data_IF_284087944629
#
_entry.id   IF_284087944629
#
_cell.length_a   1.000
_cell.length_b   1.000
_cell.length_c   1.000
_cell.angle_alpha   90.00
_cell.angle_beta   90.00
_cell.angle_gamma   90.00
#
_symmetry.space_group_name_H-M   'P 1'
#
loop_
_entity.id
_entity.type
_entity.pdbx_description
1 polymer ?
#
# COMPACT_ATOMS: atom_id res chain seq x y z
N UNK A 1 -7.45 20.83 15.31
CA UNK A 1 -6.41 20.58 14.94
C UNK A 1 -5.74 21.98 14.29
N UNK A 2 -4.38 22.00 15.08
CA UNK A 2 -4.25 23.43 14.82
C UNK A 2 -3.07 23.84 13.27
N UNK A 3 -3.73 24.56 12.40
CA UNK A 3 -3.28 24.74 11.12
C UNK A 3 -2.07 24.52 10.70
N UNK A 4 -0.88 24.85 11.48
CA UNK A 4 0.54 24.63 11.61
C UNK A 4 0.95 22.84 11.33
N UNK A 5 -0.11 22.27 12.32
CA UNK A 5 0.63 20.51 12.67
C UNK A 5 -0.32 20.05 11.16
N UNK A 6 -1.14 20.35 10.49
CA UNK A 6 -1.60 19.72 9.16
C UNK A 6 -0.48 20.11 8.01
N UNK A 7 -0.18 21.17 8.26
CA UNK A 7 1.18 21.59 7.36
C UNK A 7 2.13 20.56 7.90
N UNK A 8 3.03 20.70 9.02
CA UNK A 8 3.93 19.73 8.73
C UNK A 8 3.46 18.39 8.53
N UNK A 9 2.35 17.80 8.82
CA UNK A 9 2.01 16.44 8.98
C UNK A 9 1.91 16.09 7.20
N UNK A 10 1.41 17.05 6.34
CA UNK A 10 1.71 17.15 4.98
C UNK A 10 2.83 17.12 4.46
N UNK A 11 3.80 17.58 4.39
CA UNK A 11 5.27 17.54 4.43
C UNK A 11 6.19 16.25 4.99
N UNK A 12 5.97 15.47 5.88
CA UNK A 12 6.50 14.88 6.42
C UNK A 12 5.85 13.04 5.73
N UNK A 13 4.29 13.15 5.24
CA UNK A 13 4.15 12.22 4.59
C UNK A 13 4.32 12.52 2.83
N UNK A 14 4.96 13.45 2.24
CA UNK A 14 5.47 14.54 1.06
C UNK A 14 6.86 13.59 1.17
N UNK A 15 7.56 13.32 2.11
CA UNK A 15 8.76 12.60 2.42
C UNK A 15 9.22 11.34 2.67
N UNK A 16 7.74 10.88 2.64
CA UNK A 16 8.01 9.07 3.02
C UNK A 16 7.61 9.23 4.26
N UNK A 17 7.18 9.83 5.41
CA UNK A 17 7.15 9.41 6.79
C UNK A 17 5.44 8.77 6.27
N UNK A 18 4.91 7.36 7.44
CA UNK A 18 3.79 7.18 7.45
C UNK A 18 3.34 7.22 8.81
N UNK A 19 1.75 6.56 9.08
CA UNK A 19 1.59 7.09 10.64
C UNK A 19 2.20 5.66 11.63
N UNK A 20 2.33 5.56 12.53
CA UNK A 20 2.97 4.41 13.01
C UNK A 20 2.25 3.88 13.53
N UNK A 21 1.58 2.17 13.77
CA UNK A 21 0.75 1.69 14.29
C UNK A 21 0.97 0.83 15.09
N UNK A 22 2.11 0.63 15.43
CA UNK A 22 2.58 -0.45 16.20
C UNK A 22 2.37 -0.18 17.53
N UNK A 23 2.52 -1.34 18.42
CA UNK A 23 2.51 -1.22 20.00
C UNK A 23 3.47 -0.10 20.12
N UNK A 24 3.71 0.74 21.47
CA UNK A 24 4.69 1.24 22.26
C UNK A 24 4.41 1.40 23.66
N UNK A 25 5.46 0.61 23.99
CA UNK A 25 5.70 0.14 25.35
C UNK A 25 5.53 1.57 25.91
N UNK A 26 4.90 1.42 27.01
CA UNK A 26 4.65 2.62 28.08
C UNK A 26 6.20 3.05 28.73
N UNK A 27 6.89 2.68 29.12
CA UNK A 27 8.47 3.16 29.34
C UNK A 27 9.14 3.50 28.18
N UNK A 28 8.49 4.19 26.92
CA UNK A 28 9.19 4.79 25.86
C UNK A 28 8.58 6.35 26.55
N UNK A 29 6.82 6.69 27.06
CA UNK A 29 6.48 7.77 27.44
C UNK A 29 7.02 8.09 29.03
N UNK A 30 7.55 7.31 29.21
CA UNK A 30 8.22 7.43 30.89
C UNK A 30 9.78 8.32 30.38
N UNK A 31 10.47 7.89 29.65
CA UNK A 31 11.87 8.56 29.34
C UNK A 31 11.70 9.91 28.79
N UNK A 32 10.44 10.02 27.80
CA UNK A 32 10.38 11.04 27.41
C UNK A 32 9.79 11.66 27.86
N UNK A 33 9.48 11.78 29.31
CA UNK A 33 8.62 12.95 30.02
C UNK A 33 7.38 13.55 29.69
N UNK A 34 6.79 12.35 28.60
CA UNK A 34 5.63 12.31 27.90
C UNK A 34 4.27 13.02 29.02
N UNK A 35 3.61 14.36 29.18
CA UNK A 35 2.87 15.04 30.15
C UNK A 35 1.37 14.27 29.74
N UNK A 36 0.87 13.85 28.53
CA UNK A 36 -0.35 12.89 28.27
C UNK A 36 -0.17 11.74 27.19
N UNK A 37 -0.19 10.73 27.28
CA UNK A 37 0.04 9.90 26.69
C UNK A 37 -0.67 9.38 25.42
N UNK A 38 -2.20 9.89 25.85
CA UNK A 38 -3.32 9.75 25.31
C UNK A 38 -3.20 10.35 24.02
N UNK A 39 -2.57 11.51 24.12
CA UNK A 39 -2.82 12.38 22.96
C UNK A 39 -1.67 12.40 21.66
N UNK A 40 -0.56 11.76 22.02
CA UNK A 40 0.60 11.09 21.17
C UNK A 40 -0.22 10.77 19.85
N UNK A 41 0.76 11.41 18.84
CA UNK A 41 0.64 10.84 17.26
C UNK A 41 1.93 10.77 16.52
N UNK A 42 2.10 9.48 16.56
CA UNK A 42 3.73 9.27 16.12
C UNK A 42 3.66 8.75 14.36
N UNK A 43 4.41 9.37 13.49
CA UNK A 43 5.13 9.01 12.44
C UNK A 43 5.94 8.50 11.99
N UNK A 44 6.30 7.27 11.39
CA UNK A 44 7.50 6.58 11.32
C UNK A 44 8.30 7.17 9.73
N UNK A 45 9.44 6.78 9.49
CA UNK A 45 10.43 6.72 8.28
C UNK A 45 11.49 5.95 8.93
N UNK A 46 11.17 4.36 9.03
CA UNK A 46 11.87 3.72 10.01
C UNK A 46 13.37 3.55 9.46
N UNK A 47 14.12 3.64 10.61
CA UNK A 47 13.90 3.75 11.89
C UNK A 47 13.63 4.90 12.47
N UNK A 48 13.63 5.90 11.86
CA UNK A 48 13.35 7.01 12.84
C UNK A 48 11.48 7.66 12.72
N UNK A 49 11.26 7.75 14.23
CA UNK A 49 9.92 7.99 14.74
C UNK A 49 9.83 9.41 14.99
N UNK A 50 8.66 10.04 15.19
CA UNK A 50 8.37 11.50 15.54
C UNK A 50 7.33 11.52 16.04
N UNK A 51 6.86 12.07 16.92
CA UNK A 51 5.78 12.27 17.56
C UNK A 51 5.03 13.87 17.50
N UNK A 52 4.13 14.14 16.93
CA UNK A 52 3.29 15.68 16.78
C UNK A 52 2.14 15.97 17.77
N UNK A 53 2.00 14.93 19.03
CA UNK A 53 1.48 14.92 19.96
C UNK A 53 1.25 15.97 20.85
N UNK A 54 2.77 16.80 21.05
CA UNK A 54 2.74 17.91 21.52
C UNK A 54 3.96 19.15 21.43
N UNK A 55 3.95 20.17 21.61
CA UNK A 55 4.82 21.09 21.23
C UNK A 55 6.65 20.70 21.35
N UNK A 56 6.94 19.85 22.16
CA UNK A 56 7.71 19.16 22.63
C UNK A 56 8.90 18.40 20.94
N UNK A 57 7.62 18.08 20.50
CA UNK A 57 8.11 17.30 19.18
C UNK A 57 9.02 16.13 19.09
N UNK A 58 8.85 15.16 20.40
CA UNK A 58 9.81 13.88 20.48
C UNK A 58 10.15 12.91 19.76
N UNK A 59 11.92 12.96 19.07
CA UNK A 59 12.21 12.25 18.10
C UNK A 59 12.99 11.20 19.29
N UNK A 60 12.71 10.31 19.11
CA UNK A 60 13.48 9.45 20.11
C UNK A 60 14.93 8.83 19.03
N UNK A 61 15.90 8.89 19.98
CA UNK A 61 17.63 8.15 19.45
C UNK A 61 17.55 6.94 18.98
N UNK A 62 17.06 6.09 20.07
CA UNK A 62 16.64 4.72 19.73
C UNK A 62 14.87 3.95 19.83
N UNK A 63 15.11 3.12 18.92
CA UNK A 63 13.58 2.02 18.56
C UNK A 63 13.49 1.33 19.77
N UNK A 64 13.68 1.12 21.02
CA UNK A 64 13.31 0.14 21.90
C UNK A 64 12.43 0.82 22.99
N UNK A 65 11.75 -0.13 22.78
CA UNK A 65 9.92 -0.11 23.05
C UNK A 65 8.91 0.16 21.98
N UNK A 66 10.04 0.49 20.68
CA UNK A 66 8.57 0.34 19.30
C UNK A 66 8.71 -0.59 19.10
N UNK A 67 7.44 -1.40 19.04
CA UNK A 67 7.35 -2.19 18.49
C UNK A 67 7.75 -2.45 16.38
N UNK A 68 8.24 -3.41 15.99
CA UNK A 68 8.59 -3.12 14.57
C UNK A 68 7.79 -3.87 13.69
N UNK A 69 7.26 -2.44 13.22
CA UNK A 69 5.75 -3.17 12.59
C UNK A 69 6.34 -3.21 11.31
N UNK A 70 6.15 -4.72 10.81
CA UNK A 70 6.24 -5.49 9.46
C UNK A 70 5.18 -4.07 8.44
N UNK A 71 5.90 -3.90 7.46
CA UNK A 71 5.42 -3.41 6.02
C UNK A 71 4.28 -4.28 5.63
N UNK A 72 3.14 -3.95 6.15
CA UNK A 72 1.68 -4.57 5.40
C UNK A 72 1.51 -3.95 4.49
N UNK A 73 2.46 -5.14 3.54
CA UNK A 73 1.64 -4.95 1.51
C UNK A 73 0.29 -4.90 1.69
N UNK A 74 0.26 -3.97 1.37
CA UNK A 74 -1.46 -4.03 1.20
C UNK A 74 -1.76 -4.19 -0.08
N UNK A 75 -0.69 -3.84 -1.35
CA UNK A 75 -1.38 -4.49 -2.49
C UNK A 75 -1.23 -6.42 -2.73
N UNK A 76 -2.56 -6.15 -2.62
CA UNK A 76 -3.07 -7.61 -3.17
C UNK A 76 -2.12 -8.19 -4.35
N UNK A 77 -1.22 -9.83 -3.70
CA UNK A 77 -0.72 -10.36 -4.79
C UNK A 77 -1.08 -11.77 -4.88
N UNK A 78 -1.04 -11.79 -6.31
CA UNK A 78 -1.45 -13.12 -6.60
C UNK A 78 -0.43 -13.53 -7.00
N UNK A 79 -0.33 -15.00 -5.92
CA UNK A 79 0.88 -15.83 -5.70
C UNK A 79 2.19 -14.91 -6.10
N UNK A 80 2.02 -14.42 -4.83
CA UNK A 80 3.24 -13.32 -5.04
C UNK A 80 3.76 -11.97 -5.77
N UNK A 81 3.36 -12.03 -6.48
CA UNK A 81 3.62 -10.94 -7.64
C UNK A 81 2.46 -9.85 -8.06
N UNK A 82 2.26 -8.60 -7.98
CA UNK A 82 1.85 -7.45 -8.15
C UNK A 82 1.09 -7.41 -9.19
N UNK A 83 0.10 -6.60 -9.53
CA UNK A 83 -0.78 -6.20 -10.66
C UNK A 83 0.59 -5.39 -11.90
N UNK A 84 1.29 -4.88 -11.32
CA UNK A 84 2.53 -3.65 -12.30
C UNK A 84 3.60 -5.18 -12.72
N UNK A 85 3.96 -6.32 -11.89
CA UNK A 85 4.70 -7.06 -12.18
C UNK A 85 3.83 -8.09 -13.16
N UNK A 86 2.82 -8.60 -13.02
CA UNK A 86 2.10 -8.99 -14.04
C UNK A 86 1.57 -8.44 -15.96
N UNK A 87 1.72 -7.50 -15.50
CA UNK A 87 1.12 -6.30 -16.86
C UNK A 87 2.82 -6.12 -17.58
N UNK A 88 3.85 -6.48 -16.66
CA UNK A 88 4.92 -6.75 -17.56
C UNK A 88 5.10 -7.69 -18.28
N UNK A 89 4.36 -8.78 -17.94
CA UNK A 89 4.56 -9.91 -19.31
C UNK A 89 3.67 -9.52 -20.81
N UNK A 90 4.26 -9.93 -21.72
CA UNK A 90 2.98 -9.67 -23.04
C UNK A 90 1.97 -10.28 -23.01
N UNK A 91 1.48 -11.79 -22.12
CA UNK A 91 0.86 -12.96 -22.55
C UNK A 91 0.22 -13.23 -20.87
N UNK A 92 -1.26 -12.38 -20.04
CA UNK A 92 -1.60 -13.31 -19.07
C UNK A 92 -1.90 -14.33 -19.21
N UNK A 93 -2.57 -15.28 -17.96
CA UNK A 93 -3.33 -16.29 -17.91
C UNK A 93 -4.67 -15.86 -17.94
N UNK A 94 -5.73 -16.49 -17.77
CA UNK A 94 -7.14 -15.96 -17.01
C UNK A 94 -6.74 -15.41 -15.97
N UNK A 95 -6.64 -16.23 -15.18
CA UNK A 95 -6.86 -16.46 -13.70
C UNK A 95 -5.70 -15.09 -13.09
N UNK A 96 -4.51 -14.65 -13.94
CA UNK A 96 -3.81 -13.61 -13.84
C UNK A 96 -4.69 -11.80 -14.30
N UNK A 97 -4.95 -12.28 -15.44
CA UNK A 97 -6.16 -11.35 -16.25
C UNK A 97 -7.12 -10.99 -14.66
N UNK A 98 -8.20 -11.84 -14.53
CA UNK A 98 -8.98 -11.97 -13.83
C UNK A 98 -8.58 -11.08 -12.33
N UNK A 99 -7.23 -11.52 -11.75
CA UNK A 99 -6.78 -10.47 -10.67
C UNK A 99 -6.62 -8.93 -10.88
N UNK A 100 -5.83 -9.05 -12.60
CA UNK A 100 -5.76 -7.42 -12.93
C UNK A 100 -7.20 -6.70 -12.36
N UNK A 101 -8.28 -7.67 -12.89
CA UNK A 101 -9.22 -6.62 -13.29
C UNK A 101 -10.71 -6.92 -12.30
N UNK A 102 -10.21 -7.31 -11.47
CA UNK A 102 -10.43 -7.63 -10.58
C UNK A 102 -12.23 -8.40 -10.37
N UNK A 103 -12.21 -9.08 -11.57
CA UNK A 103 -13.05 -9.98 -12.00
C UNK A 103 -13.01 -11.71 -11.52
N UNK A 104 -14.04 -12.46 -12.21
CA UNK A 104 -14.01 -13.67 -12.03
C UNK A 104 -13.30 -14.36 -13.51
N UNK A 105 -12.40 -15.24 -13.50
CA UNK A 105 -12.26 -16.16 -14.48
C UNK A 105 -13.07 -16.30 -15.51
N UNK A 106 -14.38 -16.77 -15.24
CA UNK A 106 -15.63 -16.90 -16.07
C UNK A 106 -15.56 -15.59 -17.03
N UNK A 107 -15.88 -14.17 -16.39
CA UNK A 107 -15.97 -13.26 -16.84
C UNK A 107 -14.98 -12.94 -17.88
N UNK A 108 -13.68 -13.07 -17.58
CA UNK A 108 -12.46 -12.94 -18.21
C UNK A 108 -12.69 -13.57 -19.25
N UNK A 109 -12.92 -15.04 -19.58
CA UNK A 109 -13.04 -16.31 -20.56
C UNK A 109 -14.45 -15.49 -21.35
N UNK A 110 -15.64 -14.82 -20.99
CA UNK A 110 -16.33 -14.27 -21.58
C UNK A 110 -16.07 -13.39 -22.42
N UNK A 111 -15.33 -12.29 -21.63
CA UNK A 111 -14.20 -11.35 -22.58
C UNK A 111 -13.99 -11.22 -23.84
N UNK A 112 -12.79 -12.63 -23.40
CA UNK A 112 -12.29 -12.96 -24.40
C UNK A 112 -12.86 -13.69 -25.63
N UNK A 113 -14.17 -14.50 -25.24
CA UNK A 113 -15.26 -14.69 -26.54
C UNK A 113 -15.93 -13.97 -27.15
N UNK A 114 -16.26 -12.64 -26.57
CA UNK A 114 -16.92 -11.44 -27.22
C UNK A 114 -15.72 -10.59 -27.79
N UNK A 115 -14.51 -10.59 -28.02
CA UNK A 115 -13.79 -9.98 -28.30
C UNK A 115 -13.46 -8.65 -27.47
N UNK A 116 -13.75 -8.32 -26.67
CA UNK A 116 -13.76 -7.51 -25.44
C UNK A 116 -11.72 -7.43 -25.00
N UNK A 117 -11.86 -8.65 -24.91
CA UNK A 117 -10.14 -8.86 -24.20
C UNK A 117 -9.37 -9.84 -25.36
N UNK A 118 -8.58 -8.84 -25.85
CA UNK A 118 -7.59 -9.74 -27.13
C UNK A 118 -6.87 -10.90 -26.71
N UNK A 119 -7.30 -12.11 -27.14
CA UNK A 119 -7.16 -13.47 -26.62
C UNK A 119 -5.79 -14.08 -27.83
N UNK A 120 -4.91 -14.79 -27.14
CA UNK A 120 -4.21 -15.70 -28.44
C UNK A 120 -4.87 -16.50 -28.84
N UNK A 121 -4.38 -16.92 -30.23
CA UNK A 121 -4.83 -17.62 -30.79
C UNK A 121 -4.59 -19.21 -30.63
N UNK A 122 -3.17 -19.66 -29.93
CA UNK A 122 -3.21 -21.02 -29.40
C UNK A 122 -4.08 -20.95 -28.02
N UNK A 123 -4.55 -22.09 -28.15
CA UNK A 123 -5.16 -22.73 -26.45
C UNK A 123 -3.70 -23.18 -25.61
N UNK A 124 -3.84 -22.98 -24.59
CA UNK A 124 -4.97 -22.51 -23.08
C UNK A 124 -5.16 -21.21 -23.61
N UNK A 125 -6.28 -20.46 -23.40
CA UNK A 125 -6.42 -19.02 -23.61
C UNK A 125 -5.55 -18.18 -22.95
N UNK A 126 -4.91 -17.11 -23.16
CA UNK A 126 -4.36 -16.15 -23.39
C UNK A 126 -4.30 -15.13 -23.63
N UNK A 127 -4.43 -14.17 -23.03
CA UNK A 127 -4.92 -12.46 -23.03
C UNK A 127 -3.32 -11.93 -23.14
N UNK A 128 -3.14 -10.28 -23.86
CA UNK A 128 -2.66 -9.37 -24.16
C UNK A 128 -2.51 -8.47 -22.85
N UNK A 129 -1.81 -8.41 -22.70
CA UNK A 129 -1.24 -7.39 -20.87
C UNK A 129 -1.88 -5.63 -21.54
N UNK A 130 -1.62 -5.79 -22.66
CA UNK A 130 -2.26 -4.52 -23.62
C UNK A 130 -3.43 -4.15 -23.57
N UNK A 131 -4.36 -5.50 -23.94
CA UNK A 131 -6.15 -5.24 -23.86
C UNK A 131 -6.37 -5.13 -22.39
N UNK A 132 -5.78 -5.73 -21.33
CA UNK A 132 -5.88 -5.83 -19.90
C UNK A 132 -5.53 -4.41 -19.03
N UNK A 133 -4.56 -3.66 -19.77
CA UNK A 133 -4.21 -2.30 -19.06
C UNK A 133 -5.47 -1.59 -20.16
N UNK A 134 -5.61 -1.52 -21.12
CA UNK A 134 -6.89 -0.36 -21.91
C UNK A 134 -7.99 -0.81 -21.18
N UNK A 135 -8.27 -2.47 -20.64
CA UNK A 135 -9.87 -2.14 -19.84
C UNK A 135 -9.49 -1.98 -18.57
N UNK A 136 -8.20 -1.90 -17.78
CA UNK A 136 -8.44 -1.11 -16.73
C UNK A 136 -8.76 0.19 -16.72
N UNK A 137 -8.26 1.18 -17.49
CA UNK A 137 -8.19 2.17 -17.46
C UNK A 137 -10.07 2.49 -18.07
N UNK A 138 -10.15 1.78 -18.96
CA UNK A 138 -11.75 1.87 -18.69
C UNK A 138 -12.78 1.54 -17.61
N UNK A 139 -12.24 0.85 -16.70
CA UNK A 139 -13.31 0.28 -15.36
C UNK A 139 -13.10 1.37 -14.27
N UNK A 140 -12.16 2.54 -14.50
CA UNK A 140 -12.03 3.56 -13.37
C UNK A 140 -11.95 2.88 -12.20
N UNK A 141 -10.31 2.20 -12.04
CA UNK A 141 -10.06 0.98 -10.55
C UNK A 141 -8.82 1.66 -10.57
#
# INVERSE_FOLDING_TARGET
MNSTLCRTLRKMLAEGFEQYNGHIDPVVYERLECPDPKKVYWVCHWPILHCLGCNKRCTPKDTSGFQMVLPMVDEPRYKGATVAELLKKNLLRTDEAAFCLRVSDRQVRKWAQEGILVSHVRKPVRVTSESVKEEMNNLDI
#
